data_IF_053908371443
#
_entry.id   IF_053908371443
#
_cell.length_a   1.000
_cell.length_b   1.000
_cell.length_c   1.000
_cell.angle_alpha   90.00
_cell.angle_beta   90.00
_cell.angle_gamma   90.00
#
_symmetry.space_group_name_H-M   'P 1'
#
loop_
_entity.id
_entity.type
_entity.pdbx_description
1 polymer ?
#
# COMPACT_ATOMS: atom_id res chain seq x y z
N UNK A 1 25.71 -91.71 -37.61
CA UNK A 1 24.39 -91.20 -37.46
C UNK A 1 23.93 -90.05 -38.27
N UNK A 2 23.21 -89.94 -38.94
CA UNK A 2 22.68 -89.51 -40.15
C UNK A 2 24.23 -88.07 -41.17
N UNK A 3 25.36 -88.87 -41.83
CA UNK A 3 24.54 -88.86 -43.14
C UNK A 3 24.74 -87.36 -43.67
N UNK A 4 25.07 -87.03 -45.09
CA UNK A 4 25.50 -87.77 -46.26
C UNK A 4 26.52 -86.35 -47.20
N UNK A 5 27.16 -86.73 -47.21
CA UNK A 5 27.53 -87.33 -49.07
C UNK A 5 27.00 -85.99 -50.04
N UNK A 6 27.68 -85.50 -51.12
CA UNK A 6 28.94 -85.96 -51.97
C UNK A 6 29.21 -84.68 -52.74
N UNK A 7 30.61 -85.23 -53.90
CA UNK A 7 30.73 -85.22 -55.22
C UNK A 7 30.60 -83.31 -55.49
N UNK A 8 32.05 -83.00 -56.38
CA UNK A 8 32.37 -83.02 -57.51
C UNK A 8 32.13 -82.20 -59.09
N UNK A 9 33.00 -81.99 -59.17
CA UNK A 9 33.06 -81.74 -60.71
C UNK A 9 32.18 -80.71 -61.74
N UNK A 10 32.79 -79.62 -62.49
CA UNK A 10 33.78 -79.43 -63.27
C UNK A 10 33.62 -78.74 -63.63
N UNK A 11 34.57 -78.16 -64.86
CA UNK A 11 35.47 -76.67 -65.60
C UNK A 11 34.28 -76.47 -66.61
N UNK A 12 33.88 -75.58 -66.55
CA UNK A 12 34.43 -74.83 -68.57
C UNK A 12 33.92 -73.68 -68.56
N UNK A 13 34.75 -72.57 -69.52
CA UNK A 13 35.03 -71.44 -70.04
C UNK A 13 34.05 -71.72 -71.42
N UNK A 14 33.01 -70.29 -71.80
CA UNK A 14 33.52 -69.77 -72.75
C UNK A 14 32.82 -68.58 -73.22
N UNK A 15 34.05 -67.75 -73.75
CA UNK A 15 33.38 -66.82 -74.87
C UNK A 15 32.59 -65.63 -74.94
N UNK A 16 33.06 -64.42 -75.07
CA UNK A 16 32.72 -63.37 -76.23
C UNK A 16 31.35 -63.41 -76.71
N UNK A 17 30.78 -62.59 -77.31
CA UNK A 17 30.14 -61.54 -78.30
C UNK A 17 29.40 -60.46 -77.70
N UNK A 18 29.03 -59.16 -77.63
CA UNK A 18 28.84 -58.27 -79.62
C UNK A 18 29.18 -57.08 -78.79
N UNK A 19 29.57 -56.03 -79.56
CA UNK A 19 29.35 -55.64 -80.56
C UNK A 19 29.21 -54.26 -80.66
N UNK A 20 29.75 -52.83 -80.61
CA UNK A 20 29.82 -51.44 -81.39
C UNK A 20 29.59 -50.69 -81.03
N UNK A 21 30.37 -49.36 -80.55
CA UNK A 21 30.53 -48.05 -81.78
C UNK A 21 29.90 -47.11 -81.34
N UNK A 22 30.32 -46.18 -80.78
CA UNK A 22 30.19 -44.58 -81.02
C UNK A 22 30.83 -43.70 -79.96
N UNK A 23 31.48 -42.77 -80.65
CA UNK A 23 31.60 -41.12 -80.43
C UNK A 23 32.93 -40.86 -79.39
N UNK A 24 33.83 -40.50 -79.65
CA UNK A 24 34.75 -39.58 -78.67
C UNK A 24 35.61 -38.22 -79.49
N UNK A 25 35.14 -37.44 -79.98
CA UNK A 25 35.64 -36.30 -80.36
C UNK A 25 35.18 -34.76 -80.03
N UNK A 26 35.99 -34.41 -78.94
CA UNK A 26 35.89 -33.15 -78.65
C UNK A 26 34.83 -32.61 -77.85
N UNK A 27 34.98 -31.81 -76.76
CA UNK A 27 35.31 -30.38 -76.34
C UNK A 27 35.55 -30.30 -74.63
N UNK A 28 36.76 -28.88 -74.64
CA UNK A 28 36.99 -28.24 -73.36
C UNK A 28 35.71 -28.19 -72.64
N UNK A 29 35.56 -28.55 -71.15
CA UNK A 29 35.35 -28.44 -69.86
C UNK A 29 36.42 -27.61 -68.91
N UNK A 30 36.19 -26.26 -69.75
CA UNK A 30 37.13 -25.00 -69.07
C UNK A 30 36.66 -25.27 -67.10
N UNK A 31 37.45 -25.17 -66.56
CA UNK A 31 37.70 -24.89 -65.26
C UNK A 31 37.04 -23.14 -64.88
N UNK A 32 35.97 -23.18 -65.02
CA UNK A 32 35.27 -21.65 -64.54
C UNK A 32 35.52 -22.14 -63.04
N UNK A 33 36.17 -21.27 -62.37
CA UNK A 33 36.49 -20.77 -60.67
C UNK A 33 35.18 -19.49 -60.82
N UNK A 34 34.04 -19.47 -61.33
CA UNK A 34 33.25 -18.73 -60.83
C UNK A 34 33.47 -17.98 -59.44
N UNK A 35 33.99 -16.88 -59.19
CA UNK A 35 33.23 -16.69 -57.70
C UNK A 35 32.66 -16.10 -57.60
N UNK A 36 32.11 -17.23 -56.89
CA UNK A 36 30.75 -16.84 -56.40
C UNK A 36 30.58 -15.58 -55.62
N UNK A 37 29.86 -14.71 -56.46
CA UNK A 37 29.06 -13.32 -55.61
C UNK A 37 28.25 -14.15 -55.00
N UNK A 38 28.92 -13.86 -53.60
CA UNK A 38 27.74 -13.91 -52.35
C UNK A 38 26.82 -12.82 -52.41
N UNK A 39 25.43 -13.27 -52.30
CA UNK A 39 24.87 -12.44 -52.49
C UNK A 39 24.54 -11.41 -51.24
N UNK A 40 23.99 -10.09 -51.40
CA UNK A 40 23.77 -9.22 -50.76
C UNK A 40 23.09 -9.60 -49.08
N UNK A 41 24.37 -9.10 -47.88
CA UNK A 41 23.57 -9.24 -46.87
C UNK A 41 22.87 -8.30 -46.83
N UNK A 42 21.19 -8.77 -46.94
CA UNK A 42 19.99 -7.80 -46.64
C UNK A 42 19.78 -8.15 -44.92
N UNK A 43 19.28 -7.07 -44.37
CA UNK A 43 18.90 -6.97 -43.14
C UNK A 43 17.23 -7.31 -42.90
N UNK A 44 17.09 -8.34 -42.36
CA UNK A 44 15.88 -9.51 -42.04
C UNK A 44 15.09 -8.78 -40.70
N UNK A 45 15.61 -8.76 -39.48
CA UNK A 45 15.51 -8.80 -38.60
C UNK A 45 16.12 -8.34 -37.20
N UNK A 46 15.47 -8.05 -36.25
CA UNK A 46 16.12 -7.01 -34.76
C UNK A 46 15.98 -8.81 -33.74
N UNK A 47 16.80 -8.77 -33.04
CA UNK A 47 16.75 -9.92 -32.08
C UNK A 47 17.66 -9.38 -30.90
N UNK A 48 16.82 -9.83 -29.57
CA UNK A 48 17.91 -9.50 -28.49
C UNK A 48 18.91 -10.63 -28.35
N UNK A 49 20.25 -10.50 -28.07
CA UNK A 49 21.08 -11.44 -28.10
C UNK A 49 21.33 -11.30 -26.72
N UNK A 50 21.20 -10.65 -25.77
CA UNK A 50 21.35 -10.50 -24.57
C UNK A 50 20.48 -9.85 -23.76
N UNK A 51 19.65 -9.98 -22.98
CA UNK A 51 18.77 -9.38 -21.68
C UNK A 51 19.67 -8.30 -21.07
N UNK A 52 18.98 -7.90 -20.05
CA UNK A 52 19.54 -6.69 -19.36
C UNK A 52 19.98 -7.52 -18.10
N UNK A 53 20.95 -6.43 -17.35
CA UNK A 53 21.63 -7.39 -15.73
C UNK A 53 20.58 -7.48 -15.27
N UNK A 54 19.52 -6.52 -15.19
CA UNK A 54 18.13 -6.53 -14.42
C UNK A 54 17.29 -6.67 -15.03
N UNK A 55 16.00 -7.43 -14.41
CA UNK A 55 14.72 -7.72 -14.89
C UNK A 55 14.06 -7.88 -14.48
N UNK A 56 14.22 -7.99 -12.70
CA UNK A 56 12.76 -7.55 -11.25
C UNK A 56 13.65 -6.50 -11.10
N UNK A 57 12.65 -5.77 -10.39
CA UNK A 57 12.85 -4.11 -9.77
C UNK A 57 12.06 -4.10 -8.69
N UNK A 58 12.72 -3.41 -7.62
CA UNK A 58 11.91 -2.95 -6.18
C UNK A 58 10.64 -1.94 -6.70
N UNK A 59 9.30 -1.69 -5.87
CA UNK A 59 8.53 -0.66 -5.90
C UNK A 59 8.92 0.59 -5.99
N UNK A 60 8.86 1.19 -6.81
CA UNK A 60 9.31 3.01 -7.12
C UNK A 60 10.80 2.76 -7.92
N UNK A 61 11.79 1.51 -7.83
CA UNK A 61 12.61 1.44 -8.52
C UNK A 61 12.62 1.89 -9.91
N UNK A 62 13.50 3.09 -11.01
CA UNK A 62 13.45 3.29 -12.14
C UNK A 62 14.29 1.93 -12.82
N UNK A 63 13.73 1.68 -14.03
CA UNK A 63 14.49 0.20 -14.51
C UNK A 63 15.27 1.05 -15.06
N UNK A 64 16.51 0.08 -15.42
CA UNK A 64 17.76 0.24 -16.04
C UNK A 64 17.89 -0.83 -17.03
N UNK A 65 18.58 -0.79 -18.14
CA UNK A 65 18.36 -1.48 -18.95
C UNK A 65 19.99 -1.69 -19.55
N UNK A 66 20.64 -1.12 -18.57
CA UNK A 66 22.25 -1.52 -18.75
C UNK A 66 22.31 -3.26 -19.27
N UNK A 67 23.56 -3.47 -19.94
CA UNK A 67 23.68 -4.89 -20.11
C UNK A 67 22.83 -5.58 -21.39
N UNK A 68 21.84 -4.80 -21.51
CA UNK A 68 21.01 -5.28 -23.05
C UNK A 68 21.92 -5.44 -24.05
N UNK A 69 22.05 -6.64 -24.67
CA UNK A 69 22.20 -6.33 -26.23
C UNK A 69 21.42 -6.96 -27.09
N UNK A 70 21.95 -5.84 -28.19
CA UNK A 70 20.79 -6.11 -29.18
C UNK A 70 21.47 -6.38 -30.83
N UNK A 71 21.11 -7.55 -31.68
CA UNK A 71 21.61 -8.09 -32.97
C UNK A 71 20.44 -7.68 -33.86
N UNK A 72 21.33 -7.44 -34.99
CA UNK A 72 20.33 -7.14 -36.13
C UNK A 72 21.08 -8.77 -37.59
N UNK A 73 19.68 -9.06 -37.70
CA UNK A 73 19.55 -10.42 -38.32
C UNK A 73 19.79 -9.96 -40.08
N UNK A 74 20.69 -11.10 -40.49
CA UNK A 74 20.34 -10.76 -41.92
C UNK A 74 20.01 -12.10 -42.86
N UNK A 75 19.84 -12.41 -44.26
CA UNK A 75 19.71 -13.12 -44.81
C UNK A 75 20.38 -14.46 -44.83
N UNK A 76 21.95 -14.12 -44.99
CA UNK A 76 22.84 -15.23 -44.56
C UNK A 76 22.97 -16.02 -43.04
N UNK A 77 22.12 -15.69 -42.08
CA UNK A 77 22.06 -15.87 -41.03
C UNK A 77 22.78 -15.19 -39.89
N UNK A 78 24.00 -14.47 -40.33
CA UNK A 78 24.71 -13.71 -39.66
C UNK A 78 24.27 -12.77 -38.50
N UNK A 79 24.76 -12.37 -37.76
CA UNK A 79 24.32 -11.69 -36.53
C UNK A 79 25.26 -10.33 -36.13
N UNK A 80 24.85 -9.53 -36.11
CA UNK A 80 25.84 -8.19 -36.06
C UNK A 80 25.19 -7.46 -34.64
N UNK A 81 26.19 -7.32 -33.75
CA UNK A 81 25.35 -6.34 -33.00
C UNK A 81 25.45 -4.74 -33.34
N UNK A 82 24.29 -4.53 -32.50
CA UNK A 82 23.92 -2.89 -33.08
C UNK A 82 23.59 -2.32 -31.77
N UNK A 83 24.16 -0.99 -31.30
CA UNK A 83 23.62 -0.06 -30.59
C UNK A 83 22.81 0.90 -30.83
N UNK A 84 22.41 1.26 -32.17
CA UNK A 84 21.31 1.78 -32.57
C UNK A 84 19.99 1.55 -32.61
N UNK A 85 19.57 1.48 -31.34
CA UNK A 85 18.55 0.73 -30.79
C UNK A 85 17.63 1.79 -29.84
N UNK A 86 16.80 1.92 -29.49
CA UNK A 86 15.84 2.84 -28.49
C UNK A 86 14.88 1.75 -26.93
N UNK A 87 14.62 1.76 -26.19
CA UNK A 87 13.84 1.39 -25.25
C UNK A 87 12.68 2.23 -25.06
N UNK A 88 11.67 1.58 -24.50
CA UNK A 88 10.28 2.03 -24.47
C UNK A 88 9.43 1.34 -23.44
N UNK A 89 8.98 1.72 -22.41
CA UNK A 89 8.07 0.52 -21.47
C UNK A 89 6.67 1.39 -20.79
N UNK A 90 6.30 1.13 -20.74
CA UNK A 90 4.87 0.95 -19.96
C UNK A 90 4.56 0.20 -18.84
N UNK A 91 4.18 1.05 -17.69
CA UNK A 91 3.84 0.45 -16.87
C UNK A 91 4.23 1.00 -14.84
N UNK A 92 3.76 0.90 -13.98
CA UNK A 92 3.38 1.22 -12.84
C UNK A 92 5.04 1.20 -12.09
N UNK A 93 5.72 1.63 -11.79
CA UNK A 93 6.62 1.39 -11.10
C UNK A 93 6.31 0.90 -9.53
N UNK A 94 5.38 1.58 -8.65
CA UNK A 94 4.43 1.46 -7.92
C UNK A 94 3.56 0.47 -7.75
N UNK A 95 3.56 -0.85 -8.60
CA UNK A 95 2.62 -2.04 -8.29
C UNK A 95 3.66 -3.05 -8.92
N UNK A 96 3.62 -4.34 -8.15
CA UNK A 96 3.98 -5.26 -8.49
C UNK A 96 2.95 -5.87 -9.61
N UNK A 97 3.95 -6.78 -10.33
CA UNK A 97 3.76 -7.10 -11.56
C UNK A 97 4.48 -7.05 -12.80
N UNK A 98 4.34 -7.77 -14.14
CA UNK A 98 5.02 -7.51 -14.76
C UNK A 98 4.77 -6.55 -16.36
N UNK A 99 5.89 -5.84 -16.53
CA UNK A 99 5.59 -4.75 -17.41
C UNK A 99 6.55 -5.39 -18.95
N UNK A 100 6.13 -4.75 -20.12
CA UNK A 100 6.61 -5.11 -21.47
C UNK A 100 7.82 -4.21 -22.00
N UNK A 101 8.71 -4.45 -22.08
CA UNK A 101 9.53 -3.46 -22.33
C UNK A 101 9.76 -3.57 -24.14
N UNK A 102 9.91 -2.64 -24.75
CA UNK A 102 9.97 -2.70 -26.56
C UNK A 102 11.18 -1.96 -27.09
N UNK A 103 12.02 -3.23 -27.70
CA UNK A 103 13.25 -2.64 -27.93
C UNK A 103 13.15 -2.81 -29.58
N UNK A 104 13.16 -0.98 -30.38
CA UNK A 104 13.15 -0.72 -31.30
C UNK A 104 14.31 -0.38 -31.92
N UNK A 105 14.71 -1.14 -32.88
CA UNK A 105 16.00 -1.26 -33.79
C UNK A 105 15.58 -1.23 -35.50
N UNK A 106 16.09 0.12 -36.16
CA UNK A 106 15.51 0.23 -37.57
C UNK A 106 14.08 0.50 -37.72
N UNK A 107 13.31 -0.65 -38.20
CA UNK A 107 11.83 -0.75 -38.33
C UNK A 107 11.23 -1.93 -37.98
N UNK A 108 12.22 -2.76 -36.72
CA UNK A 108 12.04 -3.74 -36.14
C UNK A 108 11.35 -3.39 -34.90
N UNK A 109 10.60 -4.45 -34.13
CA UNK A 109 10.73 -4.40 -32.72
C UNK A 109 10.87 -5.81 -32.27
N UNK A 110 11.13 -5.90 -30.84
CA UNK A 110 11.54 -7.12 -30.00
C UNK A 110 11.06 -6.45 -28.70
N UNK A 111 10.67 -7.76 -28.32
CA UNK A 111 9.94 -7.49 -26.61
C UNK A 111 10.89 -8.42 -25.40
N UNK A 112 11.37 -7.61 -24.60
CA UNK A 112 10.49 -8.42 -23.31
C UNK A 112 10.31 -8.00 -21.95
N UNK A 113 10.36 -8.93 -20.82
CA UNK A 113 9.36 -9.01 -20.05
C UNK A 113 10.20 -8.40 -18.84
N UNK A 114 10.08 -7.28 -17.72
CA UNK A 114 10.21 -7.05 -16.56
C UNK A 114 9.68 -7.24 -15.10
N UNK A 115 9.77 -7.50 -14.27
CA UNK A 115 8.82 -7.79 -13.69
C UNK A 115 9.32 -6.46 -11.83
N UNK A 116 8.12 -5.95 -11.37
CA UNK A 116 8.03 -5.12 -10.32
C UNK A 116 7.79 -6.31 -8.94
N UNK A 117 8.73 -6.33 -8.19
CA UNK A 117 8.60 -7.65 -6.85
C UNK A 117 7.58 -6.95 -5.88
N UNK A 118 7.21 -7.56 -4.93
CA UNK A 118 6.37 -6.58 -3.36
C UNK A 118 7.46 -5.66 -2.88
N UNK A 119 8.50 -5.88 -2.71
CA UNK A 119 9.64 -5.08 -1.56
C UNK A 119 9.80 -3.96 -2.35
N UNK A 120 9.04 -2.97 -1.68
CA UNK A 120 9.71 -1.52 -2.11
C UNK A 120 11.30 -1.12 -1.90
N UNK A 121 11.64 0.19 -2.27
CA UNK A 121 12.96 0.55 -2.27
C UNK A 121 13.05 1.27 -1.24
N UNK A 122 14.45 1.02 -0.61
CA UNK A 122 14.81 1.73 0.71
C UNK A 122 14.23 3.29 0.79
N UNK A 123 13.15 4.00 1.60
CA UNK A 123 12.99 5.46 1.53
C UNK A 123 13.67 5.73 3.27
N UNK A 124 14.27 4.82 4.03
CA UNK A 124 14.42 5.34 5.67
C UNK A 124 13.38 5.61 6.45
N UNK A 125 12.18 4.99 5.68
CA UNK A 125 10.97 4.91 6.65
C UNK A 125 10.74 3.18 6.95
N UNK A 126 10.02 2.92 8.15
CA UNK A 126 9.09 1.88 8.04
C UNK A 126 8.18 1.77 6.86
N UNK A 127 8.29 0.45 6.82
CA UNK A 127 7.34 0.15 5.40
C UNK A 127 6.67 -1.36 6.04
N UNK A 128 4.64 -0.60 6.11
CA UNK A 128 3.76 -1.46 6.00
C UNK A 128 3.50 -2.10 5.05
N UNK A 129 3.81 -3.44 4.69
CA UNK A 129 3.23 -4.43 3.62
C UNK A 129 2.14 -5.15 3.87
N UNK A 130 1.23 -4.88 3.49
CA UNK A 130 -0.82 -5.08 4.16
C UNK A 130 -1.05 -6.08 3.11
N UNK A 131 -1.03 -7.52 2.99
CA UNK A 131 -1.88 -8.38 2.19
C UNK A 131 -3.30 -8.50 2.67
N UNK A 132 -4.24 -8.19 2.23
CA UNK A 132 -5.56 -8.48 2.03
C UNK A 132 -6.25 -9.99 1.51
N UNK A 133 -6.95 -11.08 2.36
CA UNK A 133 -7.11 -12.31 2.05
C UNK A 133 -7.72 -12.28 0.22
N UNK A 134 -7.08 -12.70 -0.46
CA UNK A 134 -7.38 -13.05 -2.03
C UNK A 134 -7.25 -11.90 -2.75
N UNK A 135 -6.24 -10.98 -2.42
CA UNK A 135 -6.53 -9.37 -2.49
C UNK A 135 -7.20 -8.87 -2.87
N UNK A 136 -8.25 -8.61 -1.86
CA UNK A 136 -9.72 -8.27 -1.82
C UNK A 136 -9.41 -6.46 -1.58
N UNK A 137 -9.70 -5.72 -2.29
CA UNK A 137 -9.84 -4.20 -2.36
C UNK A 137 -10.78 -3.93 -0.84
N UNK A 138 -10.14 -2.66 -0.27
CA UNK A 138 -10.42 -2.41 1.09
C UNK A 138 -11.16 -1.12 0.26
N UNK A 139 -12.65 -1.27 0.01
CA UNK A 139 -13.44 -0.12 -0.21
C UNK A 139 -14.55 0.21 0.24
N UNK A 140 -14.56 0.07 1.49
CA UNK A 140 -16.04 0.31 2.62
C UNK A 140 -14.94 0.96 4.21
N UNK A 141 -16.13 1.97 4.73
CA UNK A 141 -15.85 1.91 5.74
C UNK A 141 -16.52 1.35 7.18
N UNK A 142 -17.52 0.94 6.72
CA UNK A 142 -18.39 -0.43 7.35
C UNK A 142 -17.97 -1.40 7.88
N UNK A 143 -17.19 -2.29 6.35
CA UNK A 143 -17.17 -3.62 6.57
C UNK A 143 -15.46 -3.76 6.46
N UNK A 144 -14.86 -4.45 7.47
CA UNK A 144 -13.88 -5.21 7.23
C UNK A 144 -13.82 -6.38 6.36
N UNK A 145 -12.15 -6.35 6.12
CA UNK A 145 -11.57 -7.16 4.96
C UNK A 145 -10.87 -7.62 6.07
N UNK A 146 -10.04 -9.30 5.99
CA UNK A 146 -8.94 -9.71 6.83
C UNK A 146 -7.93 -9.89 5.44
N UNK A 147 -6.40 -9.70 6.59
CA UNK A 147 -5.25 -9.17 6.18
C UNK A 147 -4.28 -9.73 7.15
N UNK A 148 -2.96 -9.68 6.63
CA UNK A 148 -1.77 -9.94 7.37
C UNK A 148 -0.86 -8.57 6.79
N UNK A 149 -0.37 -8.29 8.10
CA UNK A 149 0.46 -7.17 8.08
C UNK A 149 2.03 -7.38 8.39
N UNK A 150 2.99 -7.07 7.23
CA UNK A 150 4.13 -7.65 7.62
C UNK A 150 5.13 -6.17 7.84
N UNK A 151 5.70 -5.35 9.21
CA UNK A 151 6.51 -4.35 9.38
C UNK A 151 8.06 -4.51 8.97
N UNK A 152 8.61 -3.71 8.16
CA UNK A 152 10.09 -3.48 7.69
C UNK A 152 10.16 -2.53 8.15
N UNK A 153 11.76 -2.51 8.73
CA UNK A 153 12.48 -1.20 8.95
C UNK A 153 13.82 -1.69 8.43
N UNK A 154 14.41 -0.56 7.91
CA UNK A 154 15.89 -0.93 7.48
C UNK A 154 16.25 -2.38 6.37
N UNK A 155 15.28 -2.84 5.98
CA UNK A 155 15.13 -3.98 5.32
C UNK A 155 14.57 -5.61 5.82
N UNK A 156 14.67 -5.50 7.48
CA UNK A 156 14.34 -6.22 8.32
C UNK A 156 13.08 -6.34 8.94
N UNK A 157 12.34 -7.63 8.64
CA UNK A 157 11.11 -7.87 9.35
C UNK A 157 11.33 -7.91 10.94
N UNK A 158 10.53 -6.49 11.37
CA UNK A 158 10.16 -6.49 12.76
C UNK A 158 8.87 -6.81 13.39
N UNK A 159 8.26 -6.94 12.75
CA UNK A 159 6.72 -7.19 13.18
C UNK A 159 5.42 -8.03 11.93
N UNK A 160 5.02 -9.29 12.40
CA UNK A 160 3.52 -9.65 11.51
C UNK A 160 2.87 -9.54 12.67
N UNK A 161 1.30 -9.37 11.85
CA UNK A 161 -0.20 -9.32 12.48
C UNK A 161 -0.58 -10.02 11.63
N UNK A 162 -1.89 -10.76 11.86
CA UNK A 162 -3.21 -10.68 11.37
C UNK A 162 -4.03 -9.73 11.70
N UNK A 163 -4.77 -9.20 10.93
CA UNK A 163 -5.90 -7.77 11.47
C UNK A 163 -6.73 -7.95 10.50
N UNK A 164 -7.91 -7.20 10.71
CA UNK A 164 -8.79 -6.19 9.79
C UNK A 164 -8.71 -5.10 9.82
N UNK A 165 -8.57 -5.31 7.78
CA UNK A 165 -8.69 -3.54 7.59
C UNK A 165 -9.70 -2.99 7.32
N UNK A 166 -10.05 -1.93 7.65
CA UNK A 166 -11.70 -1.06 6.51
C UNK A 166 -10.97 0.60 6.43
N UNK A 167 -11.68 1.03 5.50
CA UNK A 167 -11.38 2.63 5.33
C UNK A 167 -12.25 3.17 6.24
N UNK A 168 -11.92 4.74 6.33
CA UNK A 168 -12.16 5.56 7.62
C UNK A 168 -12.33 6.79 6.99
N UNK A 169 -12.98 7.81 7.93
CA UNK A 169 -13.27 9.11 7.76
C UNK A 169 -14.34 9.53 6.76
N UNK A 170 -14.92 11.26 6.85
CA UNK A 170 -15.96 10.76 6.39
C UNK A 170 -15.38 11.64 4.70
N UNK A 171 -15.23 13.32 5.15
CA UNK A 171 -14.76 13.72 3.91
C UNK A 171 -13.55 12.86 2.95
N UNK A 172 -12.79 12.74 3.46
CA UNK A 172 -11.42 11.83 3.14
C UNK A 172 -11.77 10.75 2.74
N UNK A 173 -12.54 10.08 2.82
CA UNK A 173 -12.67 8.59 2.08
C UNK A 173 -13.01 8.48 0.61
N UNK A 174 -13.56 9.80 0.41
CA UNK A 174 -13.44 10.27 -1.12
C UNK A 174 -12.88 10.90 -1.82
N UNK A 175 -11.60 11.17 -1.23
CA UNK A 175 -10.25 11.87 -1.77
C UNK A 175 -9.51 10.95 -2.52
N UNK A 176 -8.57 10.34 -3.26
CA UNK A 176 -7.33 9.72 -4.45
C UNK A 176 -6.94 8.68 -3.59
N UNK A 177 -6.65 9.51 -2.61
CA UNK A 177 -5.66 8.65 -1.51
C UNK A 177 -6.42 8.55 0.14
N UNK A 178 -6.55 7.02 0.43
CA UNK A 178 -7.65 6.48 1.24
C UNK A 178 -6.58 6.56 2.52
N UNK A 179 -7.34 6.80 4.01
CA UNK A 179 -7.58 6.62 5.17
C UNK A 179 -8.13 5.38 5.30
N UNK A 180 -7.33 4.61 6.70
CA UNK A 180 -7.21 3.29 6.96
C UNK A 180 -7.68 3.05 8.10
N UNK A 181 -8.83 2.05 9.08
CA UNK A 181 -8.38 1.79 10.31
C UNK A 181 -7.98 -0.13 10.33
N UNK A 182 -7.01 -0.15 10.96
CA UNK A 182 -6.66 -2.05 11.74
C UNK A 182 -7.10 -1.75 12.68
N UNK A 183 -7.76 -3.33 12.69
CA UNK A 183 -8.22 -3.88 13.94
C UNK A 183 -6.99 -5.18 14.12
N UNK A 184 -5.67 -5.15 15.08
CA UNK A 184 -5.38 -6.83 14.92
C UNK A 184 -6.20 -7.29 15.19
N UNK A 185 -6.21 -8.66 15.61
CA UNK A 185 -6.29 -9.61 16.11
C UNK A 185 -6.26 -9.87 17.95
N UNK A 186 -4.52 -9.52 17.92
CA UNK A 186 -4.07 -9.78 19.58
C UNK A 186 -3.51 -8.57 19.06
N UNK A 187 -3.57 -7.80 20.86
CA UNK A 187 -3.05 -6.86 21.02
C UNK A 187 -1.55 -7.08 21.09
N UNK A 188 -0.96 -5.69 20.24
CA UNK A 188 0.42 -5.10 19.78
C UNK A 188 1.46 -4.36 19.55
N UNK A 189 2.34 -3.95 20.16
CA UNK A 189 2.74 -3.08 19.80
C UNK A 189 3.28 -3.25 18.92
N UNK A 190 3.01 -1.78 18.11
CA UNK A 190 3.66 -1.18 16.51
C UNK A 190 4.75 -0.23 16.65
N UNK A 191 5.61 -0.25 16.39
CA UNK A 191 7.08 0.63 15.98
C UNK A 191 7.26 1.26 17.63
N UNK A 192 7.45 0.70 18.78
CA UNK A 192 7.81 1.30 19.90
C UNK A 192 6.33 1.72 20.57
N UNK A 193 5.67 1.40 19.99
CA UNK A 193 4.13 2.83 20.76
C UNK A 193 3.69 1.81 21.65
N UNK A 194 2.40 1.92 22.47
CA UNK A 194 2.02 0.97 23.48
C UNK A 194 1.05 0.29 22.79
N UNK A 195 0.70 -1.12 23.08
CA UNK A 195 0.07 -2.15 22.55
C UNK A 195 -1.67 -1.91 22.70
N UNK A 196 -1.63 -2.19 21.34
CA UNK A 196 -3.30 -1.84 21.21
C UNK A 196 -3.99 -3.05 20.03
N UNK A 197 -4.92 -3.21 19.83
CA UNK A 197 -5.95 -4.02 18.83
C UNK A 197 -6.18 -2.60 17.25
N UNK A 198 -6.69 -1.56 17.77
CA UNK A 198 -6.92 -0.36 17.15
C UNK A 198 -6.37 0.25 16.72
N UNK A 199 -5.34 0.58 15.23
CA UNK A 199 -4.84 1.64 14.85
C UNK A 199 -5.32 2.36 13.49
N UNK A 200 -5.06 3.36 13.51
CA UNK A 200 -4.97 4.14 12.62
C UNK A 200 -4.34 4.41 11.42
N UNK A 201 -4.62 4.75 9.86
CA UNK A 201 -3.43 4.81 9.21
C UNK A 201 -4.00 6.32 8.93
N UNK A 202 -3.69 7.35 9.02
CA UNK A 202 -3.80 8.71 8.14
C UNK A 202 -2.69 9.14 6.95
N UNK A 203 -3.82 9.63 6.20
CA UNK A 203 -3.53 9.65 4.94
C UNK A 203 -2.85 10.75 4.24
N UNK A 204 -2.75 11.84 5.04
CA UNK A 204 -2.60 13.04 5.44
C UNK A 204 -2.60 14.01 4.23
N UNK A 205 -3.64 13.59 3.28
CA UNK A 205 -3.80 13.79 2.15
C UNK A 205 -3.80 15.51 1.44
N UNK A 206 -4.69 16.15 1.98
CA UNK A 206 -4.84 17.42 2.51
C UNK A 206 -3.86 18.31 2.86
N UNK A 207 -2.76 17.83 3.64
CA UNK A 207 -2.19 18.57 4.14
C UNK A 207 -0.63 18.13 2.87
N UNK A 208 -0.12 19.55 2.92
CA UNK A 208 0.52 19.90 1.40
C UNK A 208 2.14 19.57 2.09
N UNK A 209 2.53 19.13 3.21
CA UNK A 209 3.41 18.97 4.23
C UNK A 209 3.38 17.36 5.13
N UNK A 210 2.30 16.77 5.13
CA UNK A 210 2.13 15.82 5.57
C UNK A 210 2.40 15.48 7.09
N UNK A 211 2.58 17.03 7.95
CA UNK A 211 3.32 17.17 9.08
C UNK A 211 2.48 17.92 9.73
N UNK A 212 1.34 18.15 10.00
CA UNK A 212 0.37 19.00 10.48
C UNK A 212 0.02 18.14 11.99
N UNK A 213 -0.59 17.44 11.42
CA UNK A 213 -0.73 16.01 12.72
C UNK A 213 0.03 15.87 13.50
N UNK A 214 1.25 15.50 13.21
CA UNK A 214 2.26 15.18 14.17
C UNK A 214 2.57 16.67 15.15
N UNK A 215 2.77 17.64 14.00
CA UNK A 215 2.84 18.82 14.63
C UNK A 215 2.18 19.38 16.24
N UNK A 216 0.87 18.91 15.43
CA UNK A 216 0.07 18.93 16.57
C UNK A 216 0.19 17.93 17.98
N UNK A 217 0.47 16.85 17.83
CA UNK A 217 0.77 15.91 18.67
C UNK A 217 1.60 16.44 19.68
N UNK A 218 2.69 16.30 18.94
CA UNK A 218 3.84 17.28 19.72
C UNK A 218 3.31 18.36 20.50
N UNK A 219 2.70 19.85 19.73
CA UNK A 219 2.44 20.50 20.90
C UNK A 219 1.91 19.91 21.67
N UNK A 220 0.96 18.87 21.70
CA UNK A 220 -0.37 18.45 22.89
C UNK A 220 0.99 18.13 24.28
N UNK A 221 1.36 17.29 24.27
CA UNK A 221 2.81 16.43 24.76
C UNK A 221 3.51 17.74 25.37
N UNK A 222 3.76 19.15 24.43
CA UNK A 222 4.56 20.06 25.08
C UNK A 222 3.51 20.46 26.32
N UNK A 223 2.16 20.70 25.97
CA UNK A 223 0.99 21.33 26.36
C UNK A 223 0.59 20.42 27.90
N UNK A 224 1.45 19.62 27.93
CA UNK A 224 0.81 18.28 28.79
C UNK A 224 -0.51 17.89 29.15
N UNK A 225 -1.36 17.54 27.95
CA UNK A 225 -2.68 17.02 27.94
C UNK A 225 -2.70 15.44 28.27
N UNK A 226 -3.88 15.29 29.13
CA UNK A 226 -3.68 14.08 29.97
C UNK A 226 -3.52 12.68 29.01
N UNK A 227 -3.73 12.62 27.61
CA UNK A 227 -3.27 11.57 26.34
C UNK A 227 -3.32 12.51 25.25
N UNK A 228 -1.69 12.59 24.67
CA UNK A 228 -1.52 12.41 23.26
C UNK A 228 -1.78 11.11 22.36
N UNK A 229 -2.20 10.27 21.06
CA UNK A 229 -1.90 9.71 20.48
C UNK A 229 -0.71 9.56 19.73
N UNK A 230 0.35 8.46 20.51
CA UNK A 230 1.73 8.25 19.80
C UNK A 230 1.43 7.76 17.89
N UNK A 231 2.77 8.85 17.50
CA UNK A 231 2.21 8.09 15.62
C UNK A 231 3.38 8.28 15.06
N UNK A 232 3.85 7.50 14.28
CA UNK A 232 4.87 7.18 13.39
C UNK A 232 4.88 7.15 12.07
N UNK A 233 5.57 7.98 10.97
CA UNK A 233 5.46 7.80 9.56
C UNK A 233 5.92 7.16 9.14
N UNK A 234 4.97 6.35 8.31
CA UNK A 234 5.78 5.12 7.56
C UNK A 234 4.80 5.07 5.90
N UNK A 235 5.65 4.08 5.46
CA UNK A 235 5.47 3.63 3.71
C UNK A 235 4.30 2.59 4.34
N UNK A 236 3.36 2.66 3.09
CA UNK A 236 2.17 1.68 2.77
C UNK A 236 2.63 0.75 1.32
N UNK A 237 2.19 -0.40 1.34
CA UNK A 237 1.94 -1.16 0.46
C UNK A 237 0.66 -2.26 0.65
N UNK A 238 -0.14 -2.27 -0.01
CA UNK A 238 -1.50 -2.52 -0.35
C UNK A 238 -1.38 -3.53 -1.31
N UNK A 239 -1.32 -4.86 -1.00
CA UNK A 239 -1.79 -5.85 -1.99
C UNK A 239 -0.59 -5.74 -3.17
N UNK A 240 0.75 -5.52 -2.88
CA UNK A 240 1.71 -5.37 -3.96
C UNK A 240 1.65 -3.87 -4.74
N UNK A 241 0.19 -3.25 -4.38
CA UNK A 241 0.53 -1.48 -4.54
C UNK A 241 1.18 -0.41 -3.65
N UNK A 242 1.97 0.41 -3.48
CA UNK A 242 2.50 1.08 -2.64
C UNK A 242 1.52 2.63 -2.86
N UNK A 243 1.39 3.20 -1.88
CA UNK A 243 0.17 3.75 -1.56
C UNK A 243 0.86 5.59 -1.39
N UNK A 244 2.03 5.16 -0.87
CA UNK A 244 2.92 6.34 -0.65
C UNK A 244 3.15 6.40 1.04
N UNK A 245 3.48 7.63 1.83
CA UNK A 245 3.62 7.94 3.18
C UNK A 245 2.12 7.98 3.87
N UNK A 246 2.46 7.23 5.04
CA UNK A 246 0.92 7.53 5.70
C UNK A 246 1.79 7.69 7.00
N UNK A 247 0.71 8.15 7.93
CA UNK A 247 1.01 8.24 9.72
C UNK A 247 0.17 7.43 10.41
N UNK A 248 1.01 6.26 11.02
CA UNK A 248 0.30 5.34 11.64
C UNK A 248 0.34 6.04 13.19
N UNK A 249 -1.10 6.04 13.81
CA UNK A 249 -1.12 6.28 15.20
C UNK A 249 -2.52 5.41 15.69
N UNK A 250 -1.88 6.00 17.38
CA UNK A 250 -3.03 5.26 17.80
C UNK A 250 -4.52 5.89 17.54
N UNK A 251 -5.25 4.92 18.27
CA UNK A 251 -7.15 5.28 18.06
C UNK A 251 -7.30 5.97 19.72
N UNK A 252 -8.51 6.84 19.23
CA UNK A 252 -8.86 7.22 20.64
C UNK A 252 -10.16 6.23 21.03
N UNK A 253 -9.17 5.44 22.34
CA UNK A 253 -10.64 4.75 23.16
C UNK A 253 -10.45 4.90 24.50
N UNK A 254 -10.95 4.37 25.45
CA UNK A 254 -10.84 4.21 26.82
C UNK A 254 -9.54 3.33 26.96
N UNK A 255 -8.63 2.98 27.81
CA UNK A 255 -7.14 2.44 28.27
C UNK A 255 -6.33 3.14 29.63
N UNK A 256 -5.67 2.11 29.98
CA UNK A 256 -4.98 2.72 30.58
C UNK A 256 -3.93 3.12 29.86
N UNK A 257 -3.55 2.37 28.77
CA UNK A 257 -2.72 2.98 27.85
C UNK A 257 -2.62 3.75 26.55
N UNK A 258 -4.20 4.44 26.71
CA UNK A 258 -5.25 5.36 25.87
C UNK A 258 -5.63 6.70 26.74
N UNK A 259 -6.96 7.01 26.90
CA UNK A 259 -7.45 7.77 27.86
C UNK A 259 -7.45 7.18 29.11
N UNK A 260 -7.25 6.65 30.02
CA UNK A 260 -7.12 6.58 31.37
C UNK A 260 -8.26 6.88 32.03
N UNK A 261 -9.37 6.47 31.44
CA UNK A 261 -11.05 6.67 33.02
C UNK A 261 -10.85 5.48 33.09
N UNK A 262 -12.04 5.62 34.18
CA UNK A 262 -12.24 4.34 34.63
C UNK A 262 -13.80 3.83 33.68
N UNK A 263 -13.94 2.47 34.10
CA UNK A 263 -14.98 1.55 32.84
C UNK A 263 -16.37 2.19 32.71
N UNK A 264 -16.57 2.30 34.03
CA UNK A 264 -17.86 3.83 33.68
C UNK A 264 -17.51 4.94 33.43
N UNK A 265 -16.43 5.70 32.87
CA UNK A 265 -16.06 6.66 32.32
C UNK A 265 -16.82 6.99 30.80
N UNK A 266 -16.91 8.34 30.52
CA UNK A 266 -17.62 8.47 29.19
C UNK A 266 -16.31 9.50 28.20
N UNK A 267 -16.14 8.97 26.88
CA UNK A 267 -15.77 9.62 25.96
C UNK A 267 -16.04 10.09 25.17
N UNK A 268 -17.23 11.04 24.69
CA UNK A 268 -17.76 11.74 23.55
C UNK A 268 -17.24 13.02 22.84
N UNK A 269 -17.95 13.24 21.10
CA UNK A 269 -16.94 14.16 20.47
C UNK A 269 -18.66 15.20 20.37
N UNK A 270 -18.21 16.25 19.89
CA UNK A 270 -18.34 17.13 19.48
C UNK A 270 -18.44 16.62 18.04
N UNK A 271 -19.43 16.03 17.34
CA UNK A 271 -19.30 15.58 15.83
C UNK A 271 -20.44 16.13 14.85
N UNK A 272 -19.95 16.58 13.50
CA UNK A 272 -20.71 17.36 12.54
C UNK A 272 -20.97 16.42 11.78
N UNK A 273 -20.75 14.93 12.40
CA UNK A 273 -21.41 13.86 11.03
C UNK A 273 -22.17 13.23 12.29
N UNK A 274 -22.71 13.49 13.46
CA UNK A 274 -23.35 12.79 14.17
C UNK A 274 -24.81 11.79 13.73
N UNK A 275 -25.23 12.42 13.19
CA UNK A 275 -25.99 11.78 12.42
C UNK A 275 -25.71 10.19 12.06
N UNK A 276 -24.96 9.78 11.43
CA UNK A 276 -24.21 8.97 11.21
C UNK A 276 -23.81 7.69 12.18
N UNK A 277 -23.68 8.11 13.34
CA UNK A 277 -23.19 7.71 14.00
C UNK A 277 -24.67 6.67 15.07
N UNK A 278 -24.58 5.27 15.68
CA UNK A 278 -25.30 4.85 16.34
C UNK A 278 -26.09 5.59 17.16
N UNK A 279 -25.36 5.56 18.25
CA UNK A 279 -25.60 6.92 19.39
C UNK A 279 -25.05 8.11 19.28
N UNK A 280 -25.94 9.38 19.38
CA UNK A 280 -26.04 10.77 19.69
C UNK A 280 -27.01 11.77 20.35
N UNK A 281 -26.69 12.76 20.33
CA UNK A 281 -27.21 13.36 20.47
C UNK A 281 -27.67 15.38 20.11
N UNK A 282 -28.62 15.95 20.43
CA UNK A 282 -27.99 17.45 20.07
C UNK A 282 -28.94 18.04 21.48
N UNK A 283 -27.34 19.04 21.71
CA UNK A 283 -27.64 20.01 22.82
C UNK A 283 -28.96 20.80 22.44
N UNK A 284 -29.74 21.04 23.66
CA UNK A 284 -31.00 21.67 23.56
C UNK A 284 -30.78 23.31 23.35
N UNK A 285 -29.51 23.98 23.94
CA UNK A 285 -29.45 25.17 23.75
C UNK A 285 -28.48 25.68 22.30
N UNK A 286 -27.57 24.96 22.26
CA UNK A 286 -26.87 25.44 21.09
C UNK A 286 -26.98 24.79 20.34
N UNK A 287 -27.10 23.58 19.80
CA UNK A 287 -28.07 22.47 18.79
C UNK A 287 -26.80 21.85 17.95
N UNK A 288 -25.58 21.82 19.00
CA UNK A 288 -24.26 21.22 19.19
C UNK A 288 -24.81 19.86 18.70
N UNK A 289 -24.38 18.72 17.60
CA UNK A 289 -24.64 17.42 17.57
C UNK A 289 -23.29 16.69 18.28
N UNK A 290 -23.69 15.65 19.34
CA UNK A 290 -22.32 14.74 19.91
C UNK A 290 -22.70 13.41 19.86
N UNK A 291 -21.71 12.76 19.19
CA UNK A 291 -21.26 11.45 19.25
C UNK A 291 -20.74 10.56 20.49
N UNK A 292 -20.54 9.49 20.68
CA UNK A 292 -20.40 8.78 21.84
C UNK A 292 -19.13 7.56 21.37
N UNK A 293 -17.98 8.21 21.85
CA UNK A 293 -16.63 6.78 22.05
C UNK A 293 -16.53 6.05 22.75
N UNK A 294 -16.85 6.15 23.80
CA UNK A 294 -16.66 5.15 25.35
C UNK A 294 -18.23 5.68 25.96
N UNK A 295 -19.28 4.55 26.61
CA UNK A 295 -19.46 3.32 26.30
C UNK A 295 -19.38 3.20 24.86
N UNK A 296 -18.85 1.64 24.28
CA UNK A 296 -19.63 1.27 22.95
C UNK A 296 -20.59 1.89 22.69
N UNK A 297 -21.00 2.49 21.78
CA UNK A 297 -22.54 3.27 21.19
C UNK A 297 -23.04 1.70 21.18
N UNK A 298 -22.68 1.21 20.47
CA UNK A 298 -23.66 -0.30 19.99
C UNK A 298 -23.66 -1.34 20.85
N UNK A 299 -23.05 -1.51 21.97
CA UNK A 299 -23.17 -2.91 22.69
C UNK A 299 -23.25 -2.52 24.25
N UNK A 300 -22.81 -1.31 24.59
CA UNK A 300 -22.20 -1.11 26.20
C UNK A 300 -22.98 -0.11 26.27
N UNK A 301 -23.67 1.89 25.76
CA UNK A 301 -23.74 2.55 26.13
C UNK A 301 -25.52 2.58 26.44
N UNK A 302 -26.05 2.60 27.77
CA UNK A 302 -27.50 2.07 28.08
C UNK A 302 -28.09 3.63 27.89
N UNK A 303 -29.55 3.74 27.90
CA UNK A 303 -30.33 4.94 27.38
C UNK A 303 -30.25 5.79 28.81
N UNK A 304 -30.25 5.06 29.74
CA UNK A 304 -29.89 6.22 31.13
C UNK A 304 -28.59 6.59 31.36
N UNK A 305 -27.56 6.21 30.88
CA UNK A 305 -26.33 7.14 30.54
C UNK A 305 -25.84 8.01 29.49
N UNK A 306 -27.09 7.31 28.13
CA UNK A 306 -27.30 8.55 27.34
C UNK A 306 -27.75 9.94 27.40
N UNK A 307 -29.31 9.14 28.52
CA UNK A 307 -29.80 10.72 29.00
C UNK A 307 -28.81 10.99 30.04
N UNK A 308 -28.10 10.28 30.79
CA UNK A 308 -27.44 11.53 31.37
C UNK A 308 -26.47 12.66 31.50
N UNK A 309 -25.43 11.93 29.89
CA UNK A 309 -24.99 12.63 29.30
C UNK A 309 -25.59 13.78 28.18
N UNK A 310 -26.91 13.58 27.75
CA UNK A 310 -27.60 14.58 27.22
C UNK A 310 -27.73 16.08 28.31
N UNK A 311 -28.75 15.47 28.88
CA UNK A 311 -28.96 16.16 30.31
C UNK A 311 -27.87 17.20 30.82
N UNK A 312 -26.26 16.61 31.22
CA UNK A 312 -25.45 17.34 31.65
C UNK A 312 -24.99 18.46 30.86
N UNK A 313 -25.28 17.90 29.51
CA UNK A 313 -24.84 18.97 28.60
C UNK A 313 -25.54 20.29 28.46
N UNK A 314 -27.22 19.98 28.37
CA UNK A 314 -27.95 20.89 28.39
C UNK A 314 -27.85 21.69 29.27
N UNK A 315 -28.18 21.03 31.27
CA UNK A 315 -27.96 21.60 32.07
C UNK A 315 -26.38 22.54 32.10
N UNK A 316 -25.52 22.22 31.39
CA UNK A 316 -23.74 23.11 31.08
C UNK A 316 -24.38 24.02 30.64
N UNK A 317 -24.59 24.50 29.14
CA UNK A 317 -25.50 25.09 28.53
C UNK A 317 -26.44 25.80 29.20
N UNK A 318 -27.51 25.93 29.58
CA UNK A 318 -28.35 26.60 30.30
C UNK A 318 -27.23 27.56 31.04
N UNK A 319 -26.30 27.46 31.93
CA UNK A 319 -26.14 27.64 33.28
C UNK A 319 -24.76 28.58 32.30
N UNK A 320 -24.30 28.23 31.60
CA UNK A 320 -23.07 29.20 30.74
C UNK A 320 -23.65 30.22 30.45
N UNK A 321 -25.02 30.32 29.44
CA UNK A 321 -25.74 31.59 29.18
C UNK A 321 -26.72 32.04 30.04
N UNK A 322 -26.38 31.84 31.23
CA UNK A 322 -27.23 32.29 31.99
C UNK A 322 -26.58 33.41 32.96
N UNK A 323 -27.34 34.20 33.76
CA UNK A 323 -26.42 35.65 34.25
C UNK A 323 -25.60 35.22 35.47
N UNK A 324 -25.98 33.86 36.13
CA UNK A 324 -25.32 33.69 37.03
C UNK A 324 -24.39 32.74 36.34
N UNK A 325 -23.47 32.65 35.26
CA UNK A 325 -22.78 31.64 34.58
C UNK A 325 -21.12 31.65 35.35
N UNK A 326 -21.00 32.90 36.10
CA UNK A 326 -19.50 33.18 36.66
C UNK A 326 -19.70 33.09 38.29
N UNK A 327 -20.97 32.30 38.59
CA UNK A 327 -21.60 32.23 40.28
C UNK A 327 -19.92 30.88 40.73
N UNK A 328 -19.30 31.35 41.53
CA UNK A 328 -18.56 30.48 42.04
C UNK A 328 -18.87 29.10 42.68
N UNK A 329 -19.97 29.07 42.86
CA UNK A 329 -20.76 27.87 43.73
C UNK A 329 -22.26 26.88 42.45
N UNK A 330 -22.24 27.74 41.23
CA UNK A 330 -23.35 27.69 40.80
C UNK A 330 -23.37 27.93 39.38
N UNK A 331 -22.33 28.40 38.57
CA UNK A 331 -21.69 28.64 37.70
C UNK A 331 -20.94 27.75 36.88
N UNK A 332 -20.50 28.12 35.73
CA UNK A 332 -20.07 26.57 34.66
C UNK A 332 -19.31 25.86 35.03
N UNK A 333 -18.28 26.52 36.53
CA UNK A 333 -17.48 25.57 36.79
C UNK A 333 -17.78 24.96 38.06
N UNK A 334 -19.03 24.77 37.71
CA UNK A 334 -19.62 23.19 39.02
C UNK A 334 -19.46 22.21 37.88
N UNK A 335 -19.56 22.13 36.34
CA UNK A 335 -19.58 21.31 35.17
C UNK A 335 -18.27 21.22 34.63
N UNK A 336 -17.38 21.99 34.36
CA UNK A 336 -16.12 22.14 33.89
C UNK A 336 -14.62 21.83 34.90
N UNK A 337 -14.11 21.15 34.41
CA UNK A 337 -12.68 21.08 34.63
C UNK A 337 -12.16 22.31 33.27
N UNK A 338 -11.82 24.01 34.29
CA UNK A 338 -11.96 24.79 33.81
C UNK A 338 -10.73 25.06 33.23
N UNK A 339 -9.14 24.37 33.83
CA UNK A 339 -7.92 24.16 33.75
C UNK A 339 -7.89 23.39 32.01
N UNK A 340 -8.82 22.35 32.17
CA UNK A 340 -8.68 21.63 30.97
C UNK A 340 -9.44 22.30 29.62
N UNK A 341 -10.38 23.19 29.80
CA UNK A 341 -11.30 23.96 28.63
C UNK A 341 -10.04 24.94 28.23
N UNK A 342 -9.29 25.90 28.93
CA UNK A 342 -8.67 26.97 29.12
C UNK A 342 -7.22 26.20 27.96
N UNK A 343 -6.44 25.03 28.57
CA UNK A 343 -5.55 24.66 27.68
C UNK A 343 -6.13 24.15 26.14
N UNK A 344 -7.25 23.71 26.31
CA UNK A 344 -8.02 23.19 24.76
C UNK A 344 -7.82 24.50 23.58
N UNK A 345 -8.22 25.13 24.65
CA UNK A 345 -8.83 26.45 23.92
C UNK A 345 -7.51 27.63 22.80
N UNK A 346 -6.53 27.26 23.94
CA UNK A 346 -4.89 27.84 23.87
C UNK A 346 -4.39 27.18 22.63
N UNK A 347 -4.45 25.69 22.95
CA UNK A 347 -3.98 24.73 21.81
C UNK A 347 -4.66 24.92 20.14
N UNK A 348 -6.01 24.79 20.35
CA UNK A 348 -6.40 25.29 18.86
C UNK A 348 -6.07 26.70 18.72
N UNK A 349 -5.80 27.65 19.40
CA UNK A 349 -5.76 29.22 19.03
C UNK A 349 -4.06 28.95 18.36
N UNK A 350 -3.76 28.52 18.92
CA UNK A 350 -1.74 27.99 18.41
C UNK A 350 -1.96 27.97 17.09
N UNK A 351 -2.58 26.73 17.21
CA UNK A 351 -2.67 25.84 15.55
C UNK A 351 -3.47 26.57 14.30
N UNK A 352 -4.28 27.68 14.92
CA UNK A 352 -5.50 27.98 13.58
C UNK A 352 -6.18 27.23 13.53
N UNK A 353 -6.50 26.00 14.47
CA UNK A 353 -7.50 25.25 13.94
C UNK A 353 -8.87 25.98 14.04
N UNK A 354 -9.29 26.48 12.65
CA UNK A 354 -10.76 26.57 12.36
C UNK A 354 -11.87 25.90 12.52
N UNK A 355 -11.84 24.55 12.39
CA UNK A 355 -12.68 23.59 12.07
C UNK A 355 -12.71 22.23 13.22
N UNK A 356 -12.82 22.25 14.19
CA UNK A 356 -12.50 21.25 15.56
C UNK A 356 -13.63 20.77 16.22
N UNK A 357 -13.50 19.33 15.80
CA UNK A 357 -14.19 18.51 16.65
C UNK A 357 -13.57 18.66 17.99
N UNK A 358 -13.98 18.48 19.70
CA UNK A 358 -14.17 18.83 20.99
C UNK A 358 -14.22 16.88 20.98
N UNK A 359 -13.16 16.26 22.03
CA UNK A 359 -13.16 15.63 22.51
C UNK A 359 -13.72 15.62 24.09
N UNK A 360 -14.79 15.18 24.42
CA UNK A 360 -15.20 15.64 26.07
C UNK A 360 -15.15 13.94 26.34
N UNK A 361 -14.48 14.56 28.07
CA UNK A 361 -14.26 13.28 28.65
C UNK A 361 -14.62 13.68 30.05
N UNK A 362 -15.82 12.69 30.48
CA UNK A 362 -16.59 12.68 32.14
C UNK A 362 -16.38 11.04 32.58
N UNK A 363 -15.33 11.25 34.09
CA UNK A 363 -14.91 9.98 34.49
C UNK A 363 -15.97 9.23 35.41
N UNK A 364 -17.31 9.37 35.33
CA UNK A 364 -18.59 9.23 36.25
C UNK A 364 -20.07 9.81 35.54
N UNK A 365 -20.63 9.30 36.24
CA UNK A 365 -22.12 9.61 36.36
C UNK A 365 -22.41 10.83 37.65
N UNK A 366 -21.43 10.97 38.93
CA UNK A 366 -21.77 11.82 39.89
C UNK A 366 -20.85 12.98 39.63
N UNK A 367 -20.18 13.69 40.64
CA UNK A 367 -19.67 14.91 40.68
C UNK A 367 -18.35 15.22 40.23
N UNK A 368 -18.02 14.23 38.96
CA UNK A 368 -16.90 14.46 38.29
C UNK A 368 -17.30 15.32 37.65
N UNK A 369 -16.27 16.61 36.60
CA UNK A 369 -16.38 17.45 35.49
C UNK A 369 -16.44 16.93 34.71
N UNK A 370 -16.95 17.49 33.15
CA UNK A 370 -16.16 17.44 32.19
C UNK A 370 -14.96 18.36 31.72
N UNK A 371 -13.81 17.79 30.99
CA UNK A 371 -12.84 18.03 30.81
C UNK A 371 -12.97 17.64 29.49
N UNK A 372 -11.73 18.85 28.37
CA UNK A 372 -12.07 18.40 27.29
C UNK A 372 -10.43 18.16 26.41
N UNK A 373 -10.56 16.83 26.22
CA UNK A 373 -9.46 16.09 25.38
C UNK A 373 -8.60 16.47 24.26
N UNK A 374 -7.12 16.19 24.03
CA UNK A 374 -6.72 16.63 22.93
C UNK A 374 -7.71 15.42 21.49
#
# INVERSE_FOLDING_TARGET
MYESDKIMMKNLQFNRLVSWIALSVFSFLFVSCEKEKLAPKIFTDTEIAKLPDKTVFKLGETPDFSGLEVSEVYTDSTRKPTSHYKTEWTGNIFKKGSSNVTVRARDREVTFQITFSDELIETGLPVLYIETENEKAVDSKDKYVNANMIIKKEGETISENSLRIKGRGNATWSYPKKPYKLKLDTKTSILGMEEAKDWVLLANYCDKTLLRTSIAFQLSRLMHFPWTPDDQFVEVVLNGEYLGNYQITEAIEQGSNRIDIPEQGFIFERDGYYEQEPKHFVSALRGYGYSFKNPDPEDDLSDDQWHYIKNYMDEFESVLASETFADPQNGYRRYIDELSFVRWFIFQNILANMDTNVYLVKVDMNDSKLSMGP
#
